data_IF_445263245802
#
_entry.id   IF_445263245802
#
_cell.length_a   1.000
_cell.length_b   1.000
_cell.length_c   1.000
_cell.angle_alpha   90.00
_cell.angle_beta   90.00
_cell.angle_gamma   90.00
#
_symmetry.space_group_name_H-M   'P 1'
#
loop_
_entity.id
_entity.type
_entity.pdbx_description
1 polymer ?
#
# COMPACT_ATOMS: atom_id res chain seq x y z
N UNK A 1 -4.34 33.01 17.71
CA UNK A 1 -4.71 33.78 17.34
C UNK A 1 -5.55 33.48 15.91
N UNK A 2 -6.96 32.52 15.59
CA UNK A 2 -7.71 32.65 14.60
C UNK A 2 -8.06 33.86 13.74
N UNK A 3 -8.40 34.38 12.58
CA UNK A 3 -9.26 35.36 11.79
C UNK A 3 -8.33 34.95 10.42
N UNK A 4 -9.39 35.01 9.14
CA UNK A 4 -10.33 35.27 9.26
C UNK A 4 -11.13 34.35 8.08
N UNK A 5 -12.70 33.80 8.33
CA UNK A 5 -13.52 33.85 7.27
C UNK A 5 -13.56 34.80 6.22
N UNK A 6 -13.74 34.36 4.48
CA UNK A 6 -14.52 35.35 3.98
C UNK A 6 -15.80 34.91 2.98
N UNK A 7 -17.34 35.12 3.64
CA UNK A 7 -18.27 35.17 2.54
C UNK A 7 -18.51 36.52 2.14
N UNK A 8 -19.92 36.40 1.21
CA UNK A 8 -20.40 37.03 0.33
C UNK A 8 -19.70 37.49 -1.23
N UNK A 9 -20.21 37.34 -2.50
CA UNK A 9 -22.11 37.10 -2.31
C UNK A 9 -22.40 36.95 -3.84
N UNK A 10 -24.08 36.12 -4.11
CA UNK A 10 -24.98 36.95 -4.31
C UNK A 10 -25.49 37.34 -6.12
N UNK A 11 -26.45 36.45 -6.11
CA UNK A 11 -27.81 36.67 -7.15
C UNK A 11 -27.44 37.43 -8.21
N UNK A 12 -28.58 36.75 -8.96
CA UNK A 12 -28.81 37.07 -10.36
C UNK A 12 -30.20 35.94 -11.10
N UNK A 13 -31.01 36.83 -10.71
CA UNK A 13 -32.56 35.83 -11.23
C UNK A 13 -32.74 36.21 -12.81
N UNK A 14 -33.50 35.61 -13.52
CA UNK A 14 -35.08 36.37 -14.38
C UNK A 14 -34.68 36.07 -15.79
N UNK A 15 -35.78 35.12 -16.48
CA UNK A 15 -36.37 35.57 -17.34
C UNK A 15 -37.77 34.70 -18.14
N UNK A 16 -38.47 34.89 -17.60
CA UNK A 16 -40.05 34.29 -17.91
C UNK A 16 -40.17 34.43 -19.13
N UNK A 17 -41.02 33.61 -20.62
CA UNK A 17 -41.82 33.73 -21.46
C UNK A 17 -42.86 32.57 -21.29
N UNK A 18 -44.05 33.12 -21.07
CA UNK A 18 -45.63 32.20 -21.61
C UNK A 18 -45.89 31.92 -22.84
N UNK A 19 -46.50 30.62 -22.93
CA UNK A 19 -47.08 30.33 -23.89
C UNK A 19 -48.28 29.64 -24.25
N UNK A 20 -49.26 30.20 -23.97
CA UNK A 20 -50.69 29.41 -23.55
C UNK A 20 -51.21 28.68 -24.79
N UNK A 21 -51.91 27.56 -24.81
CA UNK A 21 -53.17 26.93 -25.26
C UNK A 21 -53.49 26.14 -24.47
N UNK A 22 -54.94 25.78 -24.20
CA UNK A 22 -55.86 24.89 -23.41
C UNK A 22 -57.04 24.85 -24.57
N UNK A 23 -58.16 23.57 -24.74
CA UNK A 23 -58.35 22.58 -23.62
C UNK A 23 -58.32 21.31 -23.45
N UNK A 24 -59.04 20.13 -23.16
CA UNK A 24 -59.23 18.83 -23.72
C UNK A 24 -59.15 17.75 -24.36
N UNK A 25 -59.03 16.86 -23.55
CA UNK A 25 -60.03 15.55 -23.13
C UNK A 25 -59.32 14.42 -22.81
N UNK A 26 -60.36 13.90 -22.06
CA UNK A 26 -60.87 12.75 -20.90
C UNK A 26 -59.95 11.27 -21.72
N UNK A 27 -59.74 10.52 -20.19
CA UNK A 27 -59.49 9.27 -20.26
C UNK A 27 -58.18 8.52 -21.26
N UNK A 28 -57.39 7.84 -20.08
CA UNK A 28 -56.40 6.57 -20.72
C UNK A 28 -55.44 6.03 -19.84
N UNK A 29 -55.89 5.27 -18.81
CA UNK A 29 -54.86 4.89 -17.82
C UNK A 29 -53.47 4.01 -18.77
N UNK A 30 -52.46 4.41 -18.44
CA UNK A 30 -51.21 3.30 -18.98
C UNK A 30 -50.12 3.81 -18.25
N UNK A 31 -48.96 2.73 -18.12
CA UNK A 31 -48.24 2.66 -17.25
C UNK A 31 -47.28 3.63 -16.91
N UNK A 32 -46.55 3.97 -15.63
CA UNK A 32 -45.29 4.22 -15.29
C UNK A 32 -44.39 3.53 -16.10
N UNK A 33 -43.32 3.64 -17.02
CA UNK A 33 -42.12 3.07 -17.19
C UNK A 33 -41.09 4.23 -16.97
N UNK A 34 -40.57 4.20 -15.44
CA UNK A 34 -39.36 4.41 -14.58
C UNK A 34 -38.50 3.59 -14.70
N UNK A 35 -37.69 4.21 -15.70
CA UNK A 35 -36.16 3.03 -15.98
C UNK A 35 -34.93 2.81 -14.63
N UNK A 36 -35.37 1.54 -14.09
CA UNK A 36 -34.87 1.26 -12.78
C UNK A 36 -33.08 2.17 -12.82
N UNK A 37 -32.89 3.27 -11.65
CA UNK A 37 -31.61 3.40 -11.45
C UNK A 37 -30.95 2.01 -10.83
N UNK A 38 -30.25 1.68 -11.76
CA UNK A 38 -28.92 0.95 -11.41
C UNK A 38 -28.23 1.46 -10.38
N UNK A 39 -28.53 1.74 -8.98
CA UNK A 39 -27.30 1.97 -7.75
C UNK A 39 -26.08 0.60 -7.77
N UNK A 40 -25.06 0.48 -8.44
CA UNK A 40 -24.26 -0.62 -8.17
C UNK A 40 -23.37 0.80 -7.40
N UNK A 41 -23.14 0.83 -6.20
CA UNK A 41 -22.33 0.72 -4.92
C UNK A 41 -21.33 -0.32 -4.90
N UNK A 42 -20.32 -0.60 -5.74
CA UNK A 42 -19.76 -1.97 -5.03
C UNK A 42 -18.74 -1.01 -4.13
N UNK A 43 -19.66 -1.28 -3.11
CA UNK A 43 -18.51 -1.25 -2.12
C UNK A 43 -18.09 -2.78 -1.42
N UNK A 44 -16.63 -2.92 -1.51
CA UNK A 44 -16.30 -4.08 -1.02
C UNK A 44 -16.57 -4.41 0.28
N UNK A 45 -17.02 -5.63 0.47
CA UNK A 45 -17.71 -6.22 1.93
C UNK A 45 -16.23 -5.87 2.72
N UNK A 46 -16.57 -4.99 4.13
CA UNK A 46 -15.24 -5.61 4.74
C UNK A 46 -14.41 -6.65 5.12
N UNK A 47 -13.72 -6.57 4.60
CA UNK A 47 -12.42 -7.76 4.98
C UNK A 47 -11.87 -7.46 6.11
N UNK A 48 -11.77 -8.51 7.15
CA UNK A 48 -11.76 -8.45 8.87
C UNK A 48 -10.38 -7.56 8.54
N UNK A 49 -10.08 -7.14 9.70
CA UNK A 49 -8.47 -6.44 10.35
C UNK A 49 -7.97 -7.54 10.55
N UNK A 50 -6.72 -7.21 10.28
CA UNK A 50 -5.60 -8.33 10.81
C UNK A 50 -6.10 -8.68 12.15
N UNK A 51 -6.21 -10.01 12.31
CA UNK A 51 -6.31 -10.30 14.01
C UNK A 51 -5.25 -10.17 15.23
N UNK A 52 -5.31 -9.85 16.02
CA UNK A 52 -4.61 -9.79 17.47
C UNK A 52 -3.47 -10.87 17.49
N UNK A 53 -3.37 -11.79 16.56
CA UNK A 53 -1.91 -13.03 16.66
C UNK A 53 -1.71 -12.27 15.73
N UNK A 54 -2.10 -12.07 14.20
CA UNK A 54 -1.29 -12.15 12.70
C UNK A 54 -1.02 -10.38 13.19
N UNK A 55 -1.32 -9.09 13.87
CA UNK A 55 -0.60 -7.91 14.54
C UNK A 55 0.45 -8.31 15.53
N UNK A 56 0.60 -9.87 16.15
CA UNK A 56 1.44 -9.48 17.11
C UNK A 56 2.61 -10.15 16.43
N UNK A 57 2.35 -10.90 14.90
CA UNK A 57 3.30 -11.58 14.47
C UNK A 57 4.11 -10.51 13.66
N UNK A 58 3.62 -9.73 12.90
CA UNK A 58 4.22 -8.43 12.26
C UNK A 58 4.73 -7.44 13.47
N UNK A 59 4.22 -7.18 14.43
CA UNK A 59 5.22 -6.62 15.55
C UNK A 59 6.74 -6.94 15.65
N UNK A 60 6.12 -8.68 15.98
CA UNK A 60 7.97 -9.04 16.31
C UNK A 60 8.71 -9.79 14.75
N UNK A 61 8.20 -9.20 13.98
CA UNK A 61 8.77 -9.46 12.35
C UNK A 61 9.53 -7.76 12.35
N UNK A 62 9.26 -7.22 12.92
CA UNK A 62 9.76 -5.81 12.38
C UNK A 62 10.99 -5.54 13.22
N UNK A 63 11.56 -6.27 14.08
CA UNK A 63 12.83 -6.27 14.59
C UNK A 63 13.96 -7.02 13.85
N UNK A 64 13.48 -8.12 13.17
CA UNK A 64 13.94 -9.08 12.53
C UNK A 64 14.99 -8.19 11.06
N UNK A 65 13.96 -7.23 10.52
CA UNK A 65 14.44 -6.74 9.89
C UNK A 65 15.67 -6.04 9.51
N UNK A 66 16.79 -6.36 8.38
CA UNK A 66 18.25 -5.78 8.23
C UNK A 66 17.84 -4.50 8.60
N UNK A 67 18.47 -3.96 9.54
CA UNK A 67 18.42 -2.49 9.57
C UNK A 67 17.40 -1.92 9.93
N UNK A 68 16.54 -2.99 11.30
CA UNK A 68 15.06 -2.20 11.78
C UNK A 68 15.46 -0.99 12.73
N UNK A 69 16.66 -0.88 13.52
CA UNK A 69 17.24 0.57 14.05
C UNK A 69 16.82 1.85 13.45
N UNK A 70 16.96 1.28 11.56
CA UNK A 70 16.71 2.77 10.68
C UNK A 70 15.57 2.71 9.99
N UNK A 71 14.75 1.94 11.01
CA UNK A 71 13.16 1.73 10.58
C UNK A 71 12.71 3.49 11.20
N UNK A 72 12.01 4.17 9.79
CA UNK A 72 11.09 5.49 10.87
C UNK A 72 9.52 5.37 11.17
N UNK A 73 9.38 4.25 10.51
CA UNK A 73 7.80 3.86 10.35
C UNK A 73 7.30 2.44 10.26
N UNK A 74 7.09 1.56 10.91
CA UNK A 74 6.22 0.09 10.52
C UNK A 74 4.78 0.83 11.39
N UNK A 75 3.78 0.45 10.57
CA UNK A 75 2.34 -0.03 10.66
C UNK A 75 1.38 -0.37 9.52
N UNK A 76 0.11 -0.77 10.15
CA UNK A 76 -0.48 -1.24 9.38
C UNK A 76 -1.63 -0.01 9.15
N UNK A 77 -1.85 0.04 7.53
CA UNK A 77 -2.78 1.45 6.83
C UNK A 77 -3.84 0.69 6.19
N UNK A 78 -4.55 1.53 5.94
CA UNK A 78 -6.32 0.77 5.13
C UNK A 78 -6.53 -0.16 5.19
N UNK A 79 -6.89 -0.77 6.19
CA UNK A 79 -7.33 -2.19 6.34
C UNK A 79 -6.50 -3.09 5.84
N UNK A 80 -5.54 -3.91 6.57
CA UNK A 80 -4.09 -4.90 6.16
C UNK A 80 -3.39 -4.24 4.73
N UNK A 81 -2.94 -3.07 4.69
CA UNK A 81 -2.01 -2.38 3.87
C UNK A 81 -0.95 -2.13 5.56
N UNK A 82 0.50 -3.15 4.90
CA UNK A 82 1.54 -2.65 5.32
C UNK A 82 2.14 -1.44 5.08
N UNK A 83 3.00 -0.73 5.28
CA UNK A 83 3.42 0.17 5.15
C UNK A 83 4.98 0.29 5.94
N UNK A 84 6.13 0.27 5.58
CA UNK A 84 7.90 0.59 6.36
C UNK A 84 8.31 1.33 5.49
N UNK A 85 8.70 2.68 6.55
CA UNK A 85 9.76 3.55 5.51
C UNK A 85 10.96 3.09 6.97
N UNK A 86 12.22 3.74 5.93
CA UNK A 86 13.44 3.75 6.55
C UNK A 86 13.77 5.03 6.23
N UNK A 87 14.36 5.59 7.62
CA UNK A 87 15.11 7.14 6.82
C UNK A 87 16.12 7.10 5.95
N UNK A 88 16.49 8.05 4.93
CA UNK A 88 16.57 8.47 3.65
C UNK A 88 17.58 8.79 4.22
N UNK A 89 18.64 9.29 5.25
CA UNK A 89 19.79 9.68 5.80
C UNK A 89 20.50 9.25 7.15
N UNK A 90 21.37 9.32 7.58
CA UNK A 90 22.12 9.16 8.91
C UNK A 90 21.47 10.93 9.62
N UNK A 91 21.69 11.83 9.04
CA UNK A 91 21.22 12.76 9.08
C UNK A 91 19.83 12.62 9.42
N UNK A 92 18.63 12.96 8.70
CA UNK A 92 17.51 12.19 8.47
C UNK A 92 17.26 11.24 10.08
N UNK A 93 17.74 10.50 10.39
CA UNK A 93 17.93 10.11 11.01
C UNK A 93 18.50 10.49 12.33
N UNK A 94 19.31 11.46 12.61
CA UNK A 94 19.80 11.79 13.93
C UNK A 94 18.83 13.17 14.61
N UNK A 95 18.67 13.94 13.10
CA UNK A 95 17.59 14.67 13.55
C UNK A 95 16.04 14.29 14.41
N UNK A 96 15.62 12.87 13.67
CA UNK A 96 14.56 12.66 14.89
C UNK A 96 15.27 11.89 16.04
N UNK A 97 16.16 11.09 15.86
CA UNK A 97 16.30 10.21 17.09
C UNK A 97 17.68 10.92 16.77
N UNK A 98 17.84 12.29 18.22
CA UNK A 98 19.62 12.89 18.39
C UNK A 98 19.84 11.64 19.48
N UNK A 99 19.63 10.57 20.44
CA UNK A 99 20.08 9.78 20.91
C UNK A 99 20.71 8.33 20.35
N UNK A 100 20.65 7.95 18.69
CA UNK A 100 20.57 7.32 18.44
C UNK A 100 22.14 6.65 18.85
N UNK A 101 22.38 5.77 18.75
CA UNK A 101 23.88 5.14 19.13
C UNK A 101 24.25 4.91 17.79
N UNK A 102 23.70 5.32 16.67
CA UNK A 102 24.04 4.30 15.32
C UNK A 102 25.37 5.58 14.94
N UNK A 103 26.10 5.24 14.56
CA UNK A 103 26.87 6.02 13.41
C UNK A 103 26.67 6.08 12.17
N UNK A 104 27.29 7.06 11.36
CA UNK A 104 26.98 7.57 10.01
C UNK A 104 27.64 6.66 9.27
N UNK A 105 28.83 5.84 9.37
CA UNK A 105 29.46 4.54 8.73
C UNK A 105 28.87 3.16 9.06
N UNK A 106 28.27 3.04 10.08
CA UNK A 106 27.43 1.80 10.40
C UNK A 106 25.85 1.66 9.91
N UNK A 107 25.37 3.66 9.89
CA UNK A 107 24.14 3.77 8.71
C UNK A 107 24.56 3.16 7.38
N UNK A 108 25.67 3.94 6.71
CA UNK A 108 26.08 3.56 5.50
C UNK A 108 26.09 1.82 5.21
N UNK A 109 26.52 0.90 6.54
CA UNK A 109 26.87 -0.06 6.49
C UNK A 109 25.94 -1.10 6.30
N UNK A 110 24.75 -1.26 6.37
CA UNK A 110 23.32 -1.60 6.56
C UNK A 110 23.23 -1.80 4.92
N UNK A 111 23.28 -1.13 3.92
CA UNK A 111 22.66 -0.80 2.87
C UNK A 111 23.99 -0.21 1.93
N UNK A 112 25.18 -1.15 1.59
CA UNK A 112 26.60 -1.13 0.43
C UNK A 112 26.41 -0.92 -0.60
N UNK A 113 25.24 -1.32 -1.14
CA UNK A 113 25.11 -1.76 -2.75
C UNK A 113 23.44 -2.11 -2.84
N UNK A 114 23.18 -1.19 -3.92
CA UNK A 114 21.49 -1.51 -4.48
C UNK A 114 20.70 -2.73 -4.78
N UNK A 115 21.98 -3.98 -4.37
CA UNK A 115 21.57 -5.39 -4.15
C UNK A 115 21.02 -5.35 -2.96
N UNK A 116 21.14 -5.04 -1.84
CA UNK A 116 21.22 -5.42 -0.57
C UNK A 116 20.00 -4.59 -0.55
N UNK A 117 19.74 -3.62 -1.16
CA UNK A 117 18.43 -2.80 -0.88
C UNK A 117 17.30 -3.65 -1.45
N UNK A 118 17.47 -4.14 -2.56
CA UNK A 118 16.32 -5.62 -3.82
C UNK A 118 16.35 -6.30 -2.52
N UNK A 119 17.55 -6.90 -2.10
CA UNK A 119 17.22 -8.19 -1.37
C UNK A 119 16.78 -8.25 -0.19
N UNK A 120 16.73 -6.83 0.62
CA UNK A 120 15.50 -6.34 1.81
C UNK A 120 14.39 -6.22 1.36
N UNK A 121 14.19 -5.38 0.06
CA UNK A 121 12.64 -4.92 -0.16
C UNK A 121 12.01 -6.58 -0.62
N UNK A 122 12.38 -7.47 -1.43
CA UNK A 122 11.88 -9.00 -2.15
C UNK A 122 11.72 -9.87 -0.89
N UNK A 123 13.01 -10.02 -0.02
CA UNK A 123 12.94 -10.48 1.35
C UNK A 123 11.11 -10.34 2.06
N UNK A 124 11.50 -9.04 3.07
CA UNK A 124 10.59 -8.44 3.77
C UNK A 124 9.42 -8.73 3.26
N UNK A 125 8.84 -8.18 1.76
CA UNK A 125 7.74 -8.64 1.25
C UNK A 125 7.31 -9.68 0.73
N UNK A 126 8.24 -10.82 0.60
CA UNK A 126 7.66 -11.90 0.26
C UNK A 126 7.39 -12.88 1.57
N UNK A 127 8.21 -12.60 2.60
CA UNK A 127 8.30 -13.16 4.47
C UNK A 127 6.88 -12.80 4.61
N UNK A 128 6.44 -11.03 4.82
CA UNK A 128 5.39 -10.73 5.00
C UNK A 128 4.10 -11.23 4.77
N UNK A 129 4.05 -11.62 2.91
CA UNK A 129 2.64 -11.71 2.77
C UNK A 129 2.91 -13.09 2.52
N UNK A 130 3.24 -14.35 3.15
CA UNK A 130 3.22 -15.22 3.19
C UNK A 130 3.43 -15.47 5.21
N UNK A 131 3.79 -14.93 6.18
CA UNK A 131 3.24 -14.86 7.44
C UNK A 131 2.02 -14.30 8.36
N UNK A 132 1.52 -13.22 7.20
CA UNK A 132 0.40 -12.79 7.15
C UNK A 132 -0.06 -13.12 6.58
N UNK A 133 -1.47 -13.80 6.31
CA UNK A 133 -2.47 -14.55 5.70
C UNK A 133 -3.43 -12.95 5.38
N UNK A 134 -3.38 -12.54 6.22
CA UNK A 134 -4.48 -10.82 5.96
C UNK A 134 -3.64 -9.77 5.00
N UNK A 135 -2.65 -10.00 5.04
CA UNK A 135 -1.78 -8.48 4.36
C UNK A 135 -2.24 -8.45 2.88
N UNK A 136 -2.88 -7.79 2.50
CA UNK A 136 -3.79 -7.13 0.82
C UNK A 136 -2.28 -6.54 0.27
N UNK A 137 -1.50 -5.82 0.55
CA UNK A 137 -1.00 -4.32 0.05
C UNK A 137 0.41 -4.63 0.99
N UNK A 138 1.91 -4.18 0.11
CA UNK A 138 3.12 -4.08 0.93
C UNK A 138 3.61 -2.24 0.34
N UNK A 139 3.81 -1.62 0.97
CA UNK A 139 4.49 -0.41 0.90
C UNK A 139 5.89 -0.54 1.90
N UNK A 140 7.32 -0.49 1.09
CA UNK A 140 8.87 -0.26 1.74
C UNK A 140 9.39 0.03 1.05
N UNK A 141 9.71 1.16 1.53
CA UNK A 141 10.89 2.05 1.54
C UNK A 141 12.39 1.87 2.29
N UNK A 142 13.54 1.74 1.53
CA UNK A 142 14.56 1.44 2.10
C UNK A 142 15.79 2.49 1.25
N UNK A 143 16.50 3.11 1.69
CA UNK A 143 17.68 4.12 1.37
C UNK A 143 18.91 3.27 1.00
N UNK A 144 19.19 3.70 -0.58
CA UNK A 144 20.42 3.86 -0.99
C UNK A 144 20.95 5.38 -0.80
N UNK A 145 22.11 5.49 -1.08
CA UNK A 145 23.01 6.85 -1.41
C UNK A 145 21.91 8.03 -1.21
N UNK A 146 21.00 8.51 0.05
CA UNK A 146 20.59 9.67 0.02
C UNK A 146 18.92 9.36 -0.74
N UNK A 147 19.10 8.53 -1.45
CA UNK A 147 18.02 8.23 -2.45
C UNK A 147 16.96 7.20 -1.65
N UNK A 148 15.58 7.02 -1.27
CA UNK A 148 14.66 5.69 -1.26
C UNK A 148 14.49 4.93 -2.35
N UNK A 149 14.21 3.78 -2.00
CA UNK A 149 13.64 2.79 -3.22
C UNK A 149 12.91 1.78 -2.75
N UNK A 150 11.72 1.61 -3.03
CA UNK A 150 10.83 0.89 -2.50
C UNK A 150 9.79 0.00 -3.60
N UNK A 151 8.83 -0.37 -3.01
CA UNK A 151 7.45 -1.08 -3.65
C UNK A 151 6.67 -0.80 -3.06
N UNK A 152 5.47 -0.49 -3.79
CA UNK A 152 4.25 -0.11 -3.75
C UNK A 152 3.34 -1.60 -4.10
N UNK A 153 3.42 -2.68 -3.65
CA UNK A 153 2.41 -3.64 -4.64
C UNK A 153 1.44 -4.48 -3.61
N UNK A 154 0.69 -4.68 -4.43
CA UNK A 154 -1.05 -5.73 -4.04
C UNK A 154 -0.43 -7.08 -3.70
N UNK A 155 -0.47 -8.24 -3.27
CA UNK A 155 -0.30 -8.76 -2.84
C UNK A 155 -0.39 -9.70 -3.87
N UNK A 156 -1.76 -10.12 -4.53
CA UNK A 156 -2.08 -10.47 -6.13
C UNK A 156 -1.42 -9.99 -6.99
N UNK A 157 -0.43 -9.05 -7.17
CA UNK A 157 0.18 -8.69 -8.30
C UNK A 157 1.68 -9.54 -7.79
N UNK A 158 1.98 -9.80 -6.71
CA UNK A 158 2.93 -10.50 -6.58
C UNK A 158 3.01 -12.10 -6.95
N UNK A 159 1.78 -12.29 -6.47
CA UNK A 159 1.11 -14.31 -6.60
C UNK A 159 0.98 -14.27 -7.80
N UNK A 160 0.80 -13.50 -8.51
CA UNK A 160 0.67 -13.65 -10.04
C UNK A 160 2.12 -13.72 -10.73
N UNK A 161 2.80 -12.66 -10.30
CA UNK A 161 4.40 -12.99 -11.25
C UNK A 161 4.95 -14.35 -10.43
N UNK A 162 4.51 -14.72 -9.17
CA UNK A 162 5.13 -15.55 -8.63
C UNK A 162 4.91 -16.95 -8.99
N UNK A 163 3.73 -17.03 -9.14
CA UNK A 163 2.56 -18.27 -9.91
C UNK A 163 2.28 -18.87 -8.71
N UNK A 164 1.94 -18.21 -7.13
CA UNK A 164 2.25 -18.90 -6.41
C UNK A 164 1.31 -18.34 -5.61
N UNK A 165 0.08 -19.04 -4.33
CA UNK A 165 -0.85 -18.75 -3.53
C UNK A 165 -0.21 -18.65 -2.10
N UNK A 166 0.18 -17.28 -1.42
CA UNK A 166 0.92 -17.56 -0.23
C UNK A 166 0.04 -17.58 1.19
N UNK A 167 -1.08 -17.27 0.88
CA UNK A 167 -2.09 -18.58 1.65
C UNK A 167 -2.20 -19.86 1.43
N UNK A 168 -1.98 -20.30 0.30
CA UNK A 168 -2.15 -21.90 0.61
C UNK A 168 -0.97 -22.06 0.94
N UNK A 169 0.41 -21.64 0.64
CA UNK A 169 1.44 -22.15 1.09
C UNK A 169 1.44 -22.02 2.97
N UNK A 170 0.76 -20.94 3.26
CA UNK A 170 1.06 -20.57 4.65
C UNK A 170 0.33 -21.46 5.29
N UNK A 171 -0.93 -22.19 4.47
CA UNK A 171 -1.83 -23.23 5.77
C UNK A 171 -1.21 -24.57 5.11
N UNK A 172 0.07 -24.86 4.62
CA UNK A 172 0.56 -25.92 3.86
C UNK A 172 1.34 -26.50 5.88
N UNK A 173 0.58 -27.91 5.73
CA UNK A 173 1.63 -28.34 6.71
C UNK A 173 3.08 -28.97 6.67
N UNK A 174 4.22 -28.68 7.36
CA UNK A 174 5.24 -28.65 6.87
C UNK A 174 6.30 -27.81 6.03
N UNK A 175 5.14 -27.11 5.55
CA UNK A 175 5.98 -25.57 4.60
C UNK A 175 6.97 -26.09 3.65
N UNK A 176 7.00 -27.31 2.79
CA UNK A 176 7.53 -27.52 1.80
C UNK A 176 7.06 -26.34 0.78
N UNK A 177 6.75 -26.24 0.63
CA UNK A 177 6.29 -25.53 -1.00
C UNK A 177 7.41 -24.06 -0.72
N UNK A 178 6.77 -23.22 0.44
CA UNK A 178 7.35 -22.13 1.46
C UNK A 178 9.10 -22.79 1.25
N UNK A 179 9.77 -23.80 1.36
CA UNK A 179 11.22 -23.70 1.37
C UNK A 179 11.48 -24.00 -0.43
N UNK A 180 11.08 -24.69 -0.91
CA UNK A 180 11.05 -24.58 -2.61
C UNK A 180 10.72 -23.11 -2.78
N UNK A 181 10.02 -22.38 -2.53
CA UNK A 181 9.43 -20.77 -3.01
C UNK A 181 10.94 -20.39 -2.94
N UNK A 182 11.48 -20.18 -1.75
CA UNK A 182 12.82 -19.40 -0.92
C UNK A 182 13.53 -19.86 -1.75
N UNK A 183 14.51 -21.40 -2.02
CA UNK A 183 15.16 -21.74 -2.64
C UNK A 183 15.82 -20.92 -4.13
N UNK A 184 14.10 -21.08 -4.35
CA UNK A 184 14.29 -20.73 -5.57
C UNK A 184 14.27 -18.70 -6.33
N UNK A 185 13.87 -18.24 -5.02
CA UNK A 185 13.74 -16.91 -5.20
C UNK A 185 14.91 -15.91 -4.99
N UNK A 186 15.49 -16.23 -3.89
CA UNK A 186 16.94 -15.97 -3.35
C UNK A 186 18.02 -15.94 -3.60
N UNK A 187 17.47 -16.00 -4.92
CA UNK A 187 18.97 -15.82 -6.07
C UNK A 187 19.48 -14.69 -7.04
N UNK A 188 20.46 -14.21 -6.97
CA UNK A 188 21.14 -12.69 -7.43
C UNK A 188 19.94 -12.67 -8.81
N UNK A 189 19.97 -13.41 -9.83
CA UNK A 189 18.98 -13.43 -11.16
C UNK A 189 17.51 -13.29 -11.11
N UNK A 190 16.94 -13.51 -9.83
CA UNK A 190 15.33 -13.42 -9.83
C UNK A 190 15.26 -12.21 -8.81
N UNK A 191 16.28 -12.15 -7.71
CA UNK A 191 16.15 -10.44 -7.53
C UNK A 191 16.40 -9.95 -8.33
N UNK A 192 17.34 -9.77 -9.33
CA UNK A 192 17.07 -8.45 -10.56
C UNK A 192 15.73 -8.54 -10.70
N UNK A 193 15.10 -9.24 -11.39
CA UNK A 193 13.83 -9.48 -12.34
C UNK A 193 13.13 -9.15 -11.28
N UNK A 194 12.77 -9.59 -9.91
CA UNK A 194 11.78 -8.63 -9.06
C UNK A 194 11.93 -7.37 -8.97
N UNK A 195 13.25 -6.94 -8.70
CA UNK A 195 13.56 -5.60 -8.53
C UNK A 195 12.71 -4.65 -9.98
N UNK A 196 13.31 -5.32 -10.96
CA UNK A 196 13.29 -4.72 -12.61
C UNK A 196 11.39 -4.49 -12.18
N UNK A 197 10.64 -4.91 -12.06
CA UNK A 197 9.34 -5.65 -11.63
C UNK A 197 8.63 -4.37 -11.29
N UNK A 198 9.00 -4.22 -9.83
CA UNK A 198 8.60 -3.77 -8.58
C UNK A 198 9.26 -2.37 -7.92
N UNK A 199 10.28 -2.88 -8.05
CA UNK A 199 11.23 -1.64 -7.24
C UNK A 199 11.90 -0.39 -7.88
N UNK A 200 11.59 0.78 -7.41
CA UNK A 200 11.45 1.93 -8.12
C UNK A 200 12.31 2.98 -7.28
N UNK A 201 12.62 4.30 -7.78
CA UNK A 201 13.33 5.25 -6.31
C UNK A 201 11.55 5.83 -6.15
N UNK A 202 11.85 6.63 -5.36
CA UNK A 202 10.77 7.13 -4.33
C UNK A 202 11.08 8.19 -4.16
N UNK A 203 10.00 9.33 -3.87
CA UNK A 203 9.13 9.06 -4.85
C UNK A 203 8.82 9.10 -6.21
N UNK A 204 7.68 7.69 -6.26
CA UNK A 204 7.93 7.55 -8.04
C UNK A 204 7.02 8.56 -8.66
N UNK A 205 7.76 8.59 -10.17
CA UNK A 205 6.71 9.93 -11.19
C UNK A 205 5.15 8.75 -11.14
N UNK A 206 4.52 9.60 -11.26
CA UNK A 206 3.02 8.77 -10.94
C UNK A 206 3.08 7.97 -12.76
N UNK A 207 2.72 6.53 -13.25
CA UNK A 207 2.63 5.90 -13.99
C UNK A 207 1.44 6.67 -15.02
#
# INVERSE_FOLDING_TARGET
MYKQLRLIGIIGIIMVTLGACVPQSFAGSAPTDEPPRVESVDVPAPQPNLSDEELKKFQEFIPSIRGASMIQIAEIRNQNEVFIQFYTSYKELKEAKPDSPLTEEEFNSYFPAIDTVHKLIMEVTIRLLHEIPAVRKITLNAPFKNQLYGIDAKRRSIEMYLKASFKKIHDEPGQKQWKELVKKLFTTKERDKFAQRFIRPYPSAPL
#
